data_IF_296948813420
#
_entry.id   IF_296948813420
#
_cell.length_a   1.000
_cell.length_b   1.000
_cell.length_c   1.000
_cell.angle_alpha   90.00
_cell.angle_beta   90.00
_cell.angle_gamma   90.00
#
_symmetry.space_group_name_H-M   'P 1'
#
loop_
_entity.id
_entity.type
_entity.pdbx_description
1 polymer ?
#
# COMPACT_ATOMS: atom_id res chain seq x y z
N UNK A 1 -18.61 41.90 -0.08
CA UNK A 1 -17.47 42.03 0.67
C UNK A 1 -17.53 40.55 1.09
N UNK A 2 -16.55 39.70 1.13
CA UNK A 2 -16.17 38.79 1.64
C UNK A 2 -15.80 38.78 3.10
N UNK A 3 -17.07 38.14 3.96
CA UNK A 3 -16.80 38.32 5.19
C UNK A 3 -15.25 37.70 5.56
N UNK A 4 -14.58 38.04 7.18
CA UNK A 4 -13.51 37.26 7.34
C UNK A 4 -13.60 35.94 8.20
N UNK A 5 -15.06 35.48 7.87
CA UNK A 5 -15.10 34.60 9.04
C UNK A 5 -15.41 33.15 7.88
N UNK A 6 -15.58 33.48 6.73
CA UNK A 6 -16.20 32.62 5.52
C UNK A 6 -14.64 32.56 5.58
N UNK A 7 -13.91 33.11 5.12
CA UNK A 7 -12.34 32.64 4.61
C UNK A 7 -11.52 31.72 6.00
N UNK A 8 -12.15 31.97 7.34
CA UNK A 8 -11.72 31.48 8.76
C UNK A 8 -12.09 29.86 8.05
N UNK A 9 -13.54 29.79 8.03
CA UNK A 9 -14.13 28.30 7.69
C UNK A 9 -13.60 27.41 7.00
N UNK A 10 -13.40 27.98 5.98
CA UNK A 10 -12.84 27.59 4.42
C UNK A 10 -11.23 26.89 4.95
N UNK A 11 -10.25 27.98 5.52
CA UNK A 11 -9.06 27.38 5.60
C UNK A 11 -9.13 26.38 6.63
N UNK A 12 -9.79 26.51 7.49
CA UNK A 12 -9.64 24.98 8.88
C UNK A 12 -10.31 23.93 7.53
N UNK A 13 -11.47 24.12 7.15
CA UNK A 13 -11.59 22.85 6.17
C UNK A 13 -11.12 22.20 5.18
N UNK A 14 -10.27 23.40 4.69
CA UNK A 14 -8.91 22.61 3.44
C UNK A 14 -7.74 22.16 4.46
N UNK A 15 -7.32 22.73 5.59
CA UNK A 15 -6.53 21.53 6.70
C UNK A 15 -6.72 20.54 7.14
N UNK A 16 -8.07 20.38 7.67
CA UNK A 16 -8.78 18.99 8.26
C UNK A 16 -8.66 18.04 7.23
N UNK A 17 -9.22 18.46 5.75
CA UNK A 17 -9.32 17.59 4.44
C UNK A 17 -8.21 17.59 3.72
N UNK A 18 -7.23 18.41 3.88
CA UNK A 18 -5.78 17.78 3.98
C UNK A 18 -5.01 16.42 4.87
N UNK A 19 -5.31 16.89 6.41
CA UNK A 19 -5.05 16.12 7.22
C UNK A 19 -5.58 14.66 6.78
N UNK A 20 -6.76 14.08 6.54
CA UNK A 20 -7.16 13.49 6.02
C UNK A 20 -6.84 12.38 5.24
N UNK A 21 -6.78 13.42 4.02
CA UNK A 21 -5.80 12.83 2.83
C UNK A 21 -4.80 12.31 2.90
N UNK A 22 -3.84 12.70 3.92
CA UNK A 22 -2.66 12.02 4.62
C UNK A 22 -3.04 11.17 5.31
N UNK A 23 -3.93 10.86 6.24
CA UNK A 23 -4.61 9.51 7.08
C UNK A 23 -4.20 8.66 5.92
N UNK A 24 -5.46 8.89 5.09
CA UNK A 24 -6.07 7.63 4.32
C UNK A 24 -4.77 7.45 3.68
N UNK A 25 -3.89 8.22 2.63
CA UNK A 25 -3.04 8.01 2.01
C UNK A 25 -2.01 7.34 2.59
N UNK A 26 -1.76 7.39 4.01
CA UNK A 26 -0.98 6.58 5.04
C UNK A 26 -1.14 5.20 4.95
N UNK A 27 -2.51 4.99 5.59
CA UNK A 27 -3.07 3.56 5.61
C UNK A 27 -3.22 2.92 4.11
N UNK A 28 -3.22 3.07 3.37
CA UNK A 28 -3.12 2.68 2.28
C UNK A 28 -1.90 2.33 1.59
N UNK A 29 -1.14 3.21 1.90
CA UNK A 29 0.72 2.84 1.56
C UNK A 29 0.46 1.29 2.41
N UNK A 30 0.50 1.70 3.78
CA UNK A 30 1.03 0.85 4.89
C UNK A 30 0.13 -0.77 4.19
N UNK A 31 -0.51 -0.78 4.02
CA UNK A 31 -1.41 -1.71 3.43
C UNK A 31 -0.97 -2.62 2.03
N UNK A 32 -0.96 -1.87 1.20
CA UNK A 32 0.08 -2.41 0.17
C UNK A 32 1.31 -2.63 0.36
N UNK A 33 2.03 -2.21 1.31
CA UNK A 33 3.60 -2.46 1.87
C UNK A 33 3.86 -3.90 2.20
N UNK A 34 2.56 -3.97 3.27
CA UNK A 34 2.45 -4.83 4.11
C UNK A 34 1.93 -6.14 3.70
N UNK A 35 0.89 -6.03 2.31
CA UNK A 35 0.49 -7.41 1.63
C UNK A 35 1.82 -7.61 0.44
N UNK A 36 2.47 -6.78 0.18
CA UNK A 36 3.91 -6.90 -0.98
C UNK A 36 4.96 -7.89 -0.19
N UNK A 37 5.28 -7.24 0.92
CA UNK A 37 5.96 -7.71 1.99
C UNK A 37 5.47 -9.50 2.18
N UNK A 38 3.93 -9.59 2.82
CA UNK A 38 3.76 -10.62 2.95
C UNK A 38 3.77 -12.09 1.52
N UNK A 39 3.68 -11.48 0.33
CA UNK A 39 3.54 -12.21 -0.99
C UNK A 39 5.27 -12.47 -1.03
N UNK A 40 6.19 -11.75 -0.39
CA UNK A 40 7.74 -12.11 -0.86
C UNK A 40 7.99 -13.33 0.32
N UNK A 41 7.54 -13.27 1.58
CA UNK A 41 7.55 -13.55 2.98
C UNK A 41 7.23 -15.14 2.38
N UNK A 42 6.15 -15.39 1.63
CA UNK A 42 5.09 -16.87 1.26
C UNK A 42 6.04 -17.53 0.02
N UNK A 43 6.08 -16.28 -0.81
CA UNK A 43 7.00 -16.93 -2.11
C UNK A 43 8.74 -17.32 -1.90
N UNK A 44 8.92 -16.88 -0.71
CA UNK A 44 10.34 -17.49 -0.43
C UNK A 44 9.84 -19.02 0.57
N UNK A 45 9.34 -18.88 0.87
CA UNK A 45 8.32 -20.07 2.09
C UNK A 45 8.05 -21.30 1.20
N UNK A 46 7.58 -21.06 0.01
CA UNK A 46 6.91 -21.85 -0.88
C UNK A 46 8.17 -22.43 -2.14
N UNK A 47 8.81 -21.50 -1.76
CA UNK A 47 10.16 -21.69 -2.84
C UNK A 47 10.57 -22.91 -1.78
N UNK A 48 11.45 -22.81 -0.91
CA UNK A 48 11.96 -23.59 0.25
C UNK A 48 11.31 -25.09 0.42
N UNK A 49 10.20 -24.68 0.18
CA UNK A 49 9.06 -26.18 -0.05
C UNK A 49 9.53 -27.09 -0.88
N UNK A 50 9.89 -26.19 -2.27
CA UNK A 50 9.97 -27.21 -3.46
C UNK A 50 9.27 -27.10 -4.00
N UNK A 51 8.65 -25.91 -4.25
CA UNK A 51 7.07 -25.47 -5.63
C UNK A 51 7.60 -25.01 -6.34
N UNK A 52 6.87 -25.23 -7.56
CA UNK A 52 7.16 -25.01 -9.04
C UNK A 52 7.30 -23.13 -8.90
N UNK A 53 7.95 -22.76 -9.53
CA UNK A 53 8.20 -21.10 -9.43
C UNK A 53 6.80 -20.55 -10.26
N UNK A 54 6.04 -21.01 -11.47
CA UNK A 54 4.92 -20.90 -11.77
C UNK A 54 3.72 -20.43 -11.04
N UNK A 55 3.83 -22.12 -10.42
CA UNK A 55 2.63 -21.84 -8.95
C UNK A 55 2.55 -20.69 -8.02
N UNK A 56 4.00 -20.36 -7.53
CA UNK A 56 4.30 -19.29 -6.51
C UNK A 56 3.94 -18.39 -7.20
N UNK A 57 4.32 -17.91 -8.42
CA UNK A 57 4.14 -16.50 -9.37
C UNK A 57 2.02 -16.01 -9.38
N UNK A 58 1.25 -17.58 -9.21
CA UNK A 58 0.10 -17.42 -9.43
C UNK A 58 -0.24 -16.99 -7.97
N UNK A 59 -0.45 -17.62 -7.11
CA UNK A 59 -0.38 -17.34 -5.65
C UNK A 59 -0.22 -16.39 -4.98
N UNK A 60 1.27 -15.83 -5.35
CA UNK A 60 1.91 -14.65 -4.69
C UNK A 60 1.71 -13.12 -5.71
N UNK A 61 1.64 -13.88 -6.77
CA UNK A 61 0.94 -12.12 -7.86
C UNK A 61 2.77 -11.76 -8.10
N UNK A 62 3.67 -12.65 -7.44
CA UNK A 62 4.92 -11.98 -7.94
C UNK A 62 5.40 -12.76 -9.57
N UNK A 63 6.31 -12.06 -10.46
CA UNK A 63 6.82 -12.22 -11.44
C UNK A 63 7.96 -13.85 -11.31
N UNK A 64 7.99 -14.33 -12.31
CA UNK A 64 9.19 -15.83 -11.53
C UNK A 64 10.09 -15.21 -12.10
N UNK A 65 10.83 -14.09 -12.59
CA UNK A 65 12.30 -13.45 -12.45
C UNK A 65 12.50 -12.80 -10.93
N UNK A 66 11.13 -12.40 -10.25
CA UNK A 66 11.22 -11.90 -8.80
C UNK A 66 11.72 -12.99 -7.97
N UNK A 67 10.77 -14.11 -8.16
CA UNK A 67 10.62 -15.51 -6.84
C UNK A 67 11.93 -15.93 -7.58
N UNK A 68 12.59 -16.48 -8.21
CA UNK A 68 13.60 -16.87 -8.73
C UNK A 68 15.10 -15.96 -7.98
N UNK A 69 14.72 -14.65 -7.86
CA UNK A 69 16.29 -13.79 -7.04
C UNK A 69 15.39 -13.56 -5.42
N UNK A 70 14.54 -14.48 -5.12
CA UNK A 70 13.92 -14.41 -3.44
C UNK A 70 15.03 -15.36 -2.79
#
# INVERSE_FOLDING_TARGET
MENNNDKFWMAITDEEGFLEARYYKGMEKGRAEGKDEANRENARKMKSLGMPTEVIAQVTGLTATEIDSL
#
